data_IF_717463254937
#
_entry.id   IF_717463254937
#
_cell.length_a   1.000
_cell.length_b   1.000
_cell.length_c   1.000
_cell.angle_alpha   90.00
_cell.angle_beta   90.00
_cell.angle_gamma   90.00
#
_symmetry.space_group_name_H-M   'P 1'
#
loop_
_entity.id
_entity.type
_entity.pdbx_description
1 polymer ?
#
# COMPACT_ATOMS: atom_id res chain seq x y z
N UNK A 1 -19.75 -21.38 -6.64
CA UNK A 1 -20.81 -20.21 -5.88
C UNK A 1 -20.06 -19.15 -5.84
N UNK A 2 -19.81 -18.33 -6.42
CA UNK A 2 -18.88 -17.03 -6.40
C UNK A 2 -19.40 -16.03 -5.18
N UNK A 3 -18.33 -16.13 -4.18
CA UNK A 3 -18.41 -14.70 -2.64
C UNK A 3 -18.45 -13.92 -3.75
N UNK A 4 -19.26 -12.95 -4.64
CA UNK A 4 -19.97 -11.74 -4.70
C UNK A 4 -20.46 -10.58 -3.37
N UNK A 5 -19.39 -9.83 -3.18
CA UNK A 5 -20.03 -8.57 -2.52
C UNK A 5 -21.04 -8.91 -1.62
N UNK A 6 -20.30 -8.72 0.13
CA UNK A 6 -20.77 -8.54 0.76
C UNK A 6 -19.64 -8.18 2.04
N UNK A 7 -18.67 -7.01 1.64
CA UNK A 7 -17.59 -6.07 2.60
C UNK A 7 -18.05 -4.65 2.61
N UNK A 8 -19.36 -3.95 2.20
CA UNK A 8 -19.49 -2.57 2.20
C UNK A 8 -21.07 -2.62 2.44
N UNK A 9 -21.14 -2.32 3.38
CA UNK A 9 -22.84 -2.19 4.26
C UNK A 9 -23.17 -0.68 3.62
N UNK A 10 -23.87 -0.37 2.25
CA UNK A 10 -23.65 1.01 2.35
C UNK A 10 -24.73 1.84 2.94
N UNK A 11 -24.54 3.53 3.03
CA UNK A 11 -25.38 4.29 4.12
C UNK A 11 -26.25 3.79 4.37
N UNK A 12 -26.43 3.10 6.09
CA UNK A 12 -27.57 3.54 6.55
C UNK A 12 -27.70 5.07 6.45
N UNK A 13 -28.54 6.10 7.09
CA UNK A 13 -28.91 7.42 7.07
C UNK A 13 -28.02 7.85 8.52
N UNK A 14 -26.93 7.50 8.69
CA UNK A 14 -25.60 7.94 9.72
C UNK A 14 -24.92 8.58 9.24
N UNK A 15 -23.94 9.43 9.88
CA UNK A 15 -22.63 9.75 9.87
C UNK A 15 -21.50 9.18 9.50
N UNK A 16 -21.57 7.74 9.95
CA UNK A 16 -20.70 6.84 10.17
C UNK A 16 -21.18 5.33 9.30
N UNK A 17 -20.28 4.82 8.79
CA UNK A 17 -20.22 3.32 8.13
C UNK A 17 -19.23 2.51 8.44
N UNK A 18 -18.99 1.37 7.82
CA UNK A 18 -18.16 0.42 7.71
C UNK A 18 -17.63 -0.03 6.22
N UNK A 19 -16.71 0.04 5.69
CA UNK A 19 -15.78 -0.05 5.02
C UNK A 19 -14.71 -0.86 5.30
N UNK A 20 -14.63 -2.25 4.50
CA UNK A 20 -13.68 -3.28 4.62
C UNK A 20 -14.09 -3.79 6.61
N UNK A 21 -14.95 -3.24 7.51
CA UNK A 21 -15.28 -3.53 8.37
C UNK A 21 -14.39 -2.28 9.18
N UNK A 22 -13.91 -1.19 8.82
CA UNK A 22 -13.37 -0.21 9.29
C UNK A 22 -14.07 0.65 9.66
N UNK A 23 -14.58 1.16 10.42
CA UNK A 23 -15.44 2.08 10.97
C UNK A 23 -14.97 3.98 10.24
N UNK A 24 -15.33 4.43 9.15
CA UNK A 24 -15.32 5.48 8.60
C UNK A 24 -16.65 6.67 8.74
N UNK A 25 -16.83 7.57 8.65
CA UNK A 25 -17.20 8.93 8.78
C UNK A 25 -17.06 10.11 7.74
N UNK A 26 -18.14 10.19 7.05
CA UNK A 26 -18.25 11.40 6.21
C UNK A 26 -17.23 12.02 6.45
N UNK A 27 -16.69 12.73 5.36
CA UNK A 27 -15.65 13.79 5.03
C UNK A 27 -16.38 14.76 4.31
N UNK A 28 -17.15 15.84 4.68
CA UNK A 28 -17.41 17.09 3.84
C UNK A 28 -16.83 18.00 3.29
N UNK A 29 -15.13 17.98 2.94
CA UNK A 29 -14.21 18.96 2.24
C UNK A 29 -13.48 17.93 1.41
N UNK A 30 -13.25 17.56 0.39
CA UNK A 30 -11.85 16.72 0.18
C UNK A 30 -11.70 16.53 -1.42
N UNK A 31 -9.84 16.74 -1.41
CA UNK A 31 -9.53 16.86 -2.71
C UNK A 31 -10.18 15.75 -3.74
N UNK A 32 -10.75 16.14 -4.97
CA UNK A 32 -10.98 15.62 -6.32
C UNK A 32 -10.15 13.98 -6.47
N UNK A 33 -10.97 13.14 -6.52
CA UNK A 33 -10.78 11.56 -6.73
C UNK A 33 -10.14 10.92 -5.14
N UNK A 34 -9.81 11.71 -4.45
CA UNK A 34 -10.29 10.93 -2.70
C UNK A 34 -11.81 10.31 -2.54
N UNK A 35 -11.58 9.47 -1.78
CA UNK A 35 -13.24 9.11 -1.09
C UNK A 35 -13.23 9.88 0.14
N UNK A 36 -14.70 10.44 0.19
CA UNK A 36 -15.27 11.11 0.65
C UNK A 36 -15.16 10.92 2.68
N UNK A 37 -14.66 10.27 3.00
CA UNK A 37 -14.71 9.21 4.45
C UNK A 37 -13.76 9.53 5.09
N UNK A 38 -13.16 9.69 6.08
CA UNK A 38 -11.87 9.36 6.96
C UNK A 38 -12.06 8.13 7.98
N UNK A 39 -11.19 7.37 8.39
CA UNK A 39 -10.82 6.40 9.19
C UNK A 39 -11.44 7.08 10.52
N UNK A 40 -12.58 6.39 11.87
CA UNK A 40 -13.16 7.47 13.06
C UNK A 40 -11.82 7.03 13.76
N UNK A 41 -11.62 7.36 14.77
CA UNK A 41 -10.56 7.19 15.60
C UNK A 41 -11.02 5.96 16.52
N UNK A 42 -11.81 5.34 16.47
CA UNK A 42 -12.47 4.80 17.53
C UNK A 42 -12.56 3.27 17.33
N UNK A 43 -11.95 2.52 18.50
CA UNK A 43 -12.05 1.01 18.21
C UNK A 43 -11.29 0.20 17.78
N UNK A 44 -9.92 0.37 17.66
CA UNK A 44 -8.65 -0.69 16.99
C UNK A 44 -9.12 -2.22 18.17
N UNK A 45 -9.47 -2.31 18.79
CA UNK A 45 -9.95 -3.67 19.44
C UNK A 45 -10.40 -4.84 18.48
N UNK A 46 -10.92 -4.29 17.28
CA UNK A 46 -11.72 -5.45 16.45
C UNK A 46 -10.36 -5.53 15.39
N UNK A 47 -9.49 -4.62 15.01
CA UNK A 47 -8.47 -4.45 14.01
C UNK A 47 -7.35 -5.68 14.57
N UNK A 48 -6.88 -5.30 15.46
CA UNK A 48 -5.74 -6.30 16.77
C UNK A 48 -6.43 -7.97 16.42
N UNK A 49 -7.26 -7.99 17.03
CA UNK A 49 -8.50 -9.22 16.64
C UNK A 49 -8.28 -10.14 15.73
N UNK A 50 -8.23 -9.26 14.25
CA UNK A 50 -7.71 -9.83 13.16
C UNK A 50 -6.16 -9.86 12.06
N UNK A 51 -5.72 -9.55 13.33
CA UNK A 51 -3.81 -9.70 13.11
C UNK A 51 -3.70 -10.96 13.21
N UNK A 52 -3.25 -11.83 12.45
CA UNK A 52 -2.91 -13.19 13.03
C UNK A 52 -1.22 -13.08 12.42
N UNK A 53 -0.18 -13.13 13.81
CA UNK A 53 0.87 -13.42 13.48
C UNK A 53 1.67 -14.21 12.52
N UNK A 54 0.60 -15.26 12.49
CA UNK A 54 1.20 -16.96 11.63
C UNK A 54 0.67 -16.32 10.25
N UNK A 55 -0.14 -15.92 9.95
CA UNK A 55 -0.63 -15.40 8.72
C UNK A 55 0.32 -14.33 7.91
N UNK A 56 0.94 -13.60 9.22
CA UNK A 56 1.86 -12.61 8.40
C UNK A 56 2.95 -13.13 8.23
N UNK A 57 3.84 -14.27 9.27
CA UNK A 57 4.86 -14.76 9.12
C UNK A 57 4.77 -15.71 7.79
N UNK A 58 3.93 -16.42 7.60
CA UNK A 58 3.92 -17.24 6.31
C UNK A 58 3.23 -16.32 5.10
N UNK A 59 2.77 -15.01 5.16
CA UNK A 59 3.00 -14.08 3.98
C UNK A 59 4.73 -13.40 3.72
N UNK A 60 5.78 -12.80 5.20
CA UNK A 60 6.96 -12.90 4.75
C UNK A 60 7.38 -13.83 4.25
N UNK A 61 7.54 -15.40 4.43
CA UNK A 61 7.82 -16.81 3.67
C UNK A 61 7.56 -16.62 2.46
N UNK A 62 6.71 -15.69 1.46
CA UNK A 62 6.16 -15.94 0.23
C UNK A 62 7.47 -14.89 -0.24
N UNK A 63 8.42 -13.74 0.68
CA UNK A 63 8.87 -13.01 0.15
C UNK A 63 8.30 -11.83 -0.72
N UNK A 64 7.86 -11.42 -0.27
CA UNK A 64 6.85 -10.42 -1.85
C UNK A 64 7.13 -9.31 -1.99
N UNK A 65 8.17 -8.47 -1.32
CA UNK A 65 9.45 -7.70 -1.38
C UNK A 65 9.98 -8.07 -2.60
N UNK A 66 10.18 -9.51 -3.09
CA UNK A 66 11.00 -9.73 -4.47
C UNK A 66 10.68 -9.95 -5.32
N UNK A 67 8.96 -10.20 -5.23
CA UNK A 67 8.27 -9.88 -6.26
C UNK A 67 7.79 -8.51 -6.68
N UNK A 68 7.65 -7.69 -5.76
CA UNK A 68 7.25 -6.25 -6.30
C UNK A 68 8.60 -5.76 -6.95
N UNK A 69 10.21 -6.04 -5.86
CA UNK A 69 11.67 -5.88 -6.98
C UNK A 69 11.43 -5.80 -8.49
N UNK A 70 10.86 -7.51 -8.62
CA UNK A 70 11.45 -8.09 -9.52
C UNK A 70 10.36 -7.69 -10.79
N UNK A 71 8.90 -7.23 -10.55
CA UNK A 71 8.12 -6.20 -11.22
C UNK A 71 8.07 -4.84 -11.18
N UNK A 72 9.45 -4.10 -10.52
CA UNK A 72 9.53 -2.65 -10.52
C UNK A 72 10.02 -2.60 -12.26
N UNK A 73 9.57 -0.96 -11.99
CA UNK A 73 9.76 -0.22 -13.42
C UNK A 73 11.50 -0.05 -13.41
N UNK A 74 11.92 -0.54 -14.26
CA UNK A 74 13.86 -0.95 -14.46
C UNK A 74 14.09 0.53 -15.74
N UNK A 75 12.77 0.82 -16.47
CA UNK A 75 13.56 2.05 -17.62
C UNK A 75 13.34 3.53 -17.02
N UNK A 76 13.81 4.27 -17.46
CA UNK A 76 13.71 5.84 -16.97
C UNK A 76 13.05 6.48 -18.79
N UNK A 77 12.03 6.93 -18.33
CA UNK A 77 11.03 7.63 -19.01
C UNK A 77 11.06 8.80 -19.51
N UNK A 78 11.94 9.54 -19.02
CA UNK A 78 12.69 10.98 -19.14
C UNK A 78 13.75 10.95 -19.80
N UNK A 79 14.69 10.19 -20.03
CA UNK A 79 16.15 10.54 -20.20
C UNK A 79 16.42 9.19 -20.93
N UNK A 80 17.41 9.67 -21.99
CA UNK A 80 18.25 8.69 -22.87
C UNK A 80 19.68 7.94 -22.35
N UNK A 81 20.38 6.92 -22.23
CA UNK A 81 21.18 6.49 -21.58
C UNK A 81 22.28 7.51 -21.88
N UNK A 82 22.34 7.79 -23.45
CA UNK A 82 23.57 8.23 -23.56
C UNK A 82 23.64 9.80 -23.13
N UNK A 83 22.39 10.50 -22.67
CA UNK A 83 22.54 11.86 -22.29
C UNK A 83 22.62 12.41 -21.07
N UNK A 84 23.24 10.74 -20.00
CA UNK A 84 23.52 10.59 -18.70
C UNK A 84 24.90 10.88 -18.24
N UNK A 85 25.09 12.15 -17.36
CA UNK A 85 26.74 11.72 -16.95
C UNK A 85 27.19 11.03 -16.31
N UNK A 86 28.70 10.06 -15.94
CA UNK A 86 29.07 9.72 -15.22
C UNK A 86 28.74 9.57 -14.06
N UNK A 87 28.47 10.46 -13.44
CA UNK A 87 27.66 11.22 -12.29
C UNK A 87 26.69 10.57 -11.87
N UNK A 88 25.69 10.81 -12.65
CA UNK A 88 24.02 10.15 -12.43
C UNK A 88 24.15 8.76 -13.08
N UNK A 89 25.00 8.28 -14.04
CA UNK A 89 24.71 6.88 -13.71
C UNK A 89 25.39 5.64 -12.52
N UNK A 90 26.56 6.43 -11.62
CA UNK A 90 26.68 5.97 -10.39
C UNK A 90 25.88 6.64 -9.86
N UNK A 91 25.08 7.27 -9.48
CA UNK A 91 23.89 8.42 -8.64
C UNK A 91 23.03 7.12 -8.87
N UNK A 92 22.31 6.29 -10.12
CA UNK A 92 21.23 5.73 -9.95
C UNK A 92 21.62 4.56 -9.79
N UNK A 93 23.19 3.32 -10.07
CA UNK A 93 23.77 2.20 -9.72
C UNK A 93 23.50 2.57 -8.25
N UNK A 94 23.99 3.59 -7.09
CA UNK A 94 23.75 3.48 -5.64
C UNK A 94 22.48 3.67 -5.17
N UNK A 95 21.73 4.25 -5.63
CA UNK A 95 20.02 4.37 -5.79
C UNK A 95 19.37 3.02 -5.81
N UNK A 96 19.42 2.27 -6.89
CA UNK A 96 19.29 0.70 -7.18
C UNK A 96 19.86 -0.06 -6.02
N UNK A 97 21.30 0.13 -6.06
CA UNK A 97 21.75 -1.00 -4.64
C UNK A 97 21.53 -0.56 -3.67
N UNK A 98 21.24 0.64 -3.01
CA UNK A 98 19.82 0.94 -1.63
C UNK A 98 18.37 0.69 -1.95
N UNK A 99 17.90 0.47 -3.00
CA UNK A 99 16.51 0.07 -2.93
C UNK A 99 16.11 -1.33 -2.83
N UNK A 100 17.51 -2.13 -3.62
CA UNK A 100 18.07 -3.29 -3.43
C UNK A 100 17.99 -4.29 -1.75
N UNK A 101 19.08 -3.45 -1.42
CA UNK A 101 19.25 -3.32 0.13
C UNK A 101 18.11 -3.32 0.81
N UNK A 102 17.22 -2.19 0.66
CA UNK A 102 16.34 -1.82 1.66
C UNK A 102 14.38 -2.44 1.43
N UNK A 103 14.38 -3.30 0.50
CA UNK A 103 13.18 -3.66 -0.46
C UNK A 103 12.15 -4.17 0.30
N UNK A 104 12.73 -4.92 1.63
CA UNK A 104 11.79 -5.67 2.54
C UNK A 104 10.99 -4.46 3.31
N UNK A 105 11.30 -3.59 4.01
CA UNK A 105 10.98 -2.50 4.57
C UNK A 105 10.53 -1.16 3.86
N UNK A 106 10.50 -1.13 2.20
CA UNK A 106 9.89 -0.63 1.79
C UNK A 106 8.53 -1.19 1.78
N UNK A 107 8.63 -2.50 1.25
CA UNK A 107 7.19 -3.35 1.15
C UNK A 107 6.89 -3.17 2.79
N UNK A 108 6.74 -3.42 3.81
CA UNK A 108 6.42 -3.45 5.17
C UNK A 108 5.90 -1.90 5.49
N UNK A 109 6.18 -1.07 4.68
CA UNK A 109 5.89 0.32 5.04
C UNK A 109 5.02 0.56 4.00
N UNK A 110 4.69 0.51 3.09
CA UNK A 110 3.55 0.12 2.14
C UNK A 110 2.40 -0.36 2.05
N UNK A 111 2.22 -1.47 3.06
CA UNK A 111 1.23 -2.68 3.02
C UNK A 111 0.80 -2.89 4.35
#
# INVERSE_FOLDING_TARGET
MTPADTYAEELGDGPSWRHFGIMVQRYSSQTLDFPNYTPTRIENKNIHARWDPFEYLDLLDTRPWEAVWENRVDTLVFFRYRDLTQDMIRGLNWIISFMERWMREFWERGH
#
